data_IF_489044783912
#
_entry.id   IF_489044783912
#
_cell.length_a   1.000
_cell.length_b   1.000
_cell.length_c   1.000
_cell.angle_alpha   90.00
_cell.angle_beta   90.00
_cell.angle_gamma   90.00
#
_symmetry.space_group_name_H-M   'P 1'
#
loop_
_entity.id
_entity.type
_entity.pdbx_description
1 polymer ?
#
# COMPACT_ATOMS: atom_id res chain seq x y z
N UNK A 1 -38.56 -45.78 -66.17
CA UNK A 1 -38.21 -44.65 -67.71
C UNK A 1 -37.86 -43.63 -67.07
N UNK A 2 -36.60 -42.72 -67.51
CA UNK A 2 -36.09 -42.04 -67.71
C UNK A 2 -36.02 -40.52 -66.41
N UNK A 3 -35.20 -39.96 -66.00
CA UNK A 3 -33.85 -39.62 -66.36
C UNK A 3 -33.95 -38.17 -65.97
N UNK A 4 -32.74 -37.99 -65.48
CA UNK A 4 -31.89 -36.08 -65.49
C UNK A 4 -32.76 -35.52 -64.71
N UNK A 5 -31.66 -34.36 -64.25
CA UNK A 5 -30.46 -34.24 -63.83
C UNK A 5 -30.00 -33.02 -62.43
N UNK A 6 -29.04 -33.34 -62.02
CA UNK A 6 -28.14 -32.07 -61.93
C UNK A 6 -28.36 -31.13 -61.47
N UNK A 7 -28.24 -30.12 -60.54
CA UNK A 7 -27.62 -28.94 -60.22
C UNK A 7 -26.98 -28.83 -58.69
N UNK A 8 -25.96 -28.48 -58.49
CA UNK A 8 -25.15 -28.24 -57.62
C UNK A 8 -25.31 -27.00 -57.05
N UNK A 9 -25.24 -26.87 -56.27
CA UNK A 9 -25.28 -25.29 -55.44
C UNK A 9 -24.15 -24.99 -54.54
N UNK A 10 -23.24 -25.10 -54.70
CA UNK A 10 -22.18 -24.83 -53.72
C UNK A 10 -22.52 -23.40 -52.80
N UNK A 11 -23.22 -23.51 -51.30
CA UNK A 11 -23.33 -22.11 -50.24
C UNK A 11 -22.33 -22.38 -49.54
N UNK A 12 -20.78 -21.53 -50.14
CA UNK A 12 -19.79 -21.16 -48.97
C UNK A 12 -20.40 -20.44 -47.92
N UNK A 13 -20.45 -21.20 -46.50
CA UNK A 13 -20.69 -20.74 -45.49
C UNK A 13 -19.26 -19.76 -44.87
N UNK A 14 -19.16 -18.89 -44.91
CA UNK A 14 -18.10 -17.72 -44.11
C UNK A 14 -18.43 -18.12 -42.33
N UNK A 15 -17.36 -18.77 -41.89
CA UNK A 15 -17.43 -18.43 -40.49
C UNK A 15 -17.06 -17.30 -40.09
N UNK A 16 -17.60 -16.34 -39.87
CA UNK A 16 -16.82 -15.47 -38.96
C UNK A 16 -16.36 -15.81 -37.63
N UNK A 17 -15.73 -15.58 -37.02
CA UNK A 17 -14.78 -15.89 -36.12
C UNK A 17 -14.96 -14.54 -35.63
N UNK A 18 -16.16 -14.59 -34.22
CA UNK A 18 -16.28 -13.10 -33.41
C UNK A 18 -15.18 -13.47 -32.40
N UNK A 19 -14.01 -13.61 -32.68
CA UNK A 19 -13.10 -13.01 -31.20
C UNK A 19 -13.86 -11.61 -30.30
N UNK A 20 -14.39 -12.32 -29.32
CA UNK A 20 -14.71 -11.70 -28.49
C UNK A 20 -13.51 -11.05 -27.33
N UNK A 21 -12.95 -10.09 -27.74
CA UNK A 21 -11.75 -9.66 -27.22
C UNK A 21 -12.54 -9.21 -25.63
N UNK A 22 -11.82 -10.19 -24.77
CA UNK A 22 -12.07 -9.17 -23.41
C UNK A 22 -10.92 -8.42 -23.09
N UNK A 23 -11.68 -6.71 -23.39
CA UNK A 23 -11.04 -6.09 -22.83
C UNK A 23 -10.95 -5.44 -21.96
N UNK A 24 -10.23 -6.33 -20.65
CA UNK A 24 -9.66 -5.73 -19.73
C UNK A 24 -9.82 -4.54 -19.53
N UNK A 25 -10.72 -3.91 -18.65
CA UNK A 25 -10.82 -2.52 -18.22
C UNK A 25 -9.63 -2.97 -17.10
N UNK A 26 -8.13 -2.65 -17.60
CA UNK A 26 -6.92 -1.79 -16.84
C UNK A 26 -7.21 -0.44 -16.44
N UNK A 27 -7.71 -0.62 -14.85
CA UNK A 27 -8.31 0.49 -14.04
C UNK A 27 -6.11 1.25 -14.05
N UNK A 28 -6.73 2.40 -14.67
CA UNK A 28 -5.29 3.05 -15.06
C UNK A 28 -4.34 3.10 -13.96
N UNK A 29 -3.91 1.53 -13.59
CA UNK A 29 -2.39 2.01 -12.49
C UNK A 29 -1.51 2.75 -13.19
N UNK A 30 -1.25 3.71 -11.85
CA UNK A 30 0.08 4.70 -11.92
C UNK A 30 1.26 3.71 -11.84
N UNK A 31 1.47 3.57 -13.11
CA UNK A 31 2.47 2.69 -13.58
C UNK A 31 4.00 2.41 -13.46
N UNK A 32 3.84 2.59 -13.01
CA UNK A 32 5.86 3.00 -12.33
C UNK A 32 6.15 3.67 -11.00
N UNK A 33 5.16 3.91 -9.82
CA UNK A 33 5.41 4.02 -8.54
C UNK A 33 5.32 2.75 -7.78
N UNK A 34 6.25 2.86 -7.31
CA UNK A 34 5.73 1.16 -6.18
C UNK A 34 4.77 2.00 -5.30
N UNK A 35 3.89 1.18 -4.48
CA UNK A 35 2.99 1.41 -3.45
C UNK A 35 3.00 0.40 -2.52
N UNK A 36 3.87 0.92 -1.28
CA UNK A 36 4.34 -0.15 -0.32
C UNK A 36 3.86 0.65 0.98
N UNK A 37 3.22 -0.45 1.55
CA UNK A 37 2.56 -0.12 3.32
C UNK A 37 3.60 -1.00 3.71
N UNK A 38 4.14 -0.24 4.91
CA UNK A 38 5.31 -0.59 6.18
C UNK A 38 4.24 -0.75 7.11
N UNK A 39 4.25 -1.69 7.80
CA UNK A 39 3.64 -2.16 9.32
C UNK A 39 4.34 -2.11 10.50
N UNK A 40 4.11 -1.29 11.70
CA UNK A 40 4.73 -1.33 12.51
C UNK A 40 3.99 -1.88 13.51
N UNK A 41 4.23 -2.74 14.48
CA UNK A 41 3.34 -3.00 15.72
C UNK A 41 4.41 -3.70 16.80
N UNK A 42 5.17 -3.90 16.68
CA UNK A 42 6.43 -4.30 18.17
C UNK A 42 7.15 -3.58 18.76
N UNK A 43 6.87 -1.73 18.37
CA UNK A 43 7.97 -1.23 19.51
C UNK A 43 9.38 -0.83 18.91
N UNK A 44 9.60 -0.18 19.53
CA UNK A 44 10.89 0.56 19.09
C UNK A 44 12.12 0.37 18.27
N UNK A 45 12.47 -0.73 18.63
CA UNK A 45 13.35 -1.87 17.95
C UNK A 45 12.93 -2.36 16.44
N UNK A 46 11.74 -2.05 16.39
CA UNK A 46 11.29 -2.49 14.85
C UNK A 46 10.94 -1.13 14.51
N UNK A 47 10.74 -0.44 14.90
CA UNK A 47 10.27 1.47 14.19
C UNK A 47 11.62 1.70 13.87
N UNK A 48 13.00 1.51 14.62
CA UNK A 48 14.21 1.99 14.08
C UNK A 48 14.73 0.87 12.83
N UNK A 49 14.34 -0.02 12.73
CA UNK A 49 14.43 -0.83 11.68
C UNK A 49 14.22 -0.47 10.73
N UNK A 50 12.50 -0.35 10.44
CA UNK A 50 11.57 0.50 9.60
C UNK A 50 11.89 1.42 8.89
N UNK A 51 12.04 2.01 9.99
CA UNK A 51 12.50 3.52 9.34
C UNK A 51 13.75 3.56 8.69
N UNK A 52 14.70 3.15 8.86
CA UNK A 52 15.87 2.81 8.23
C UNK A 52 15.89 2.32 7.08
N UNK A 53 15.16 0.68 6.87
CA UNK A 53 14.18 0.25 5.73
C UNK A 53 13.91 0.97 4.98
N UNK A 54 12.84 2.07 5.31
CA UNK A 54 11.79 2.67 3.81
C UNK A 54 12.91 3.88 3.52
N UNK A 55 14.36 4.41 4.18
CA UNK A 55 15.30 5.11 3.91
C UNK A 55 15.73 4.54 2.58
N UNK A 56 16.54 3.09 3.25
CA UNK A 56 17.15 2.63 2.06
C UNK A 56 16.23 2.02 0.97
N UNK A 57 15.05 2.25 0.77
CA UNK A 57 14.16 1.94 -0.31
C UNK A 57 13.91 3.00 -0.93
N UNK A 58 13.90 4.51 -0.69
CA UNK A 58 13.76 5.68 -0.83
C UNK A 58 15.12 6.32 -1.96
N UNK A 59 16.01 5.73 -1.19
CA UNK A 59 17.78 5.68 -2.27
C UNK A 59 17.53 5.12 -3.32
N UNK A 60 16.55 3.45 -3.59
CA UNK A 60 16.50 3.43 -5.12
C UNK A 60 15.19 3.81 -5.85
N UNK A 61 14.49 3.89 -5.21
CA UNK A 61 13.00 4.22 -5.66
C UNK A 61 12.40 5.48 -5.41
N UNK A 62 13.36 6.91 -5.52
CA UNK A 62 12.61 7.62 -5.08
C UNK A 62 11.42 8.46 -5.07
N UNK A 63 10.62 7.44 -6.04
CA UNK A 63 9.29 8.12 -5.95
C UNK A 63 8.63 7.52 -5.56
N UNK A 64 8.86 6.36 -4.55
CA UNK A 64 7.95 5.46 -3.78
C UNK A 64 6.60 5.55 -3.15
N UNK A 65 5.42 4.90 -3.14
CA UNK A 65 4.64 5.97 -2.28
C UNK A 65 4.45 5.46 -1.46
N UNK A 66 5.02 5.64 -0.18
CA UNK A 66 5.28 5.01 1.30
C UNK A 66 4.28 5.25 2.35
N UNK A 67 3.22 4.14 2.78
CA UNK A 67 2.40 4.71 4.14
C UNK A 67 3.15 3.47 4.99
N UNK A 68 3.30 4.22 6.26
CA UNK A 68 3.83 3.46 7.12
C UNK A 68 2.38 3.49 8.21
N UNK A 69 2.09 2.24 8.93
CA UNK A 69 1.03 1.67 9.51
C UNK A 69 1.44 1.54 10.64
N UNK A 70 1.14 2.21 11.68
CA UNK A 70 1.72 2.02 13.45
C UNK A 70 0.28 1.36 14.09
N UNK A 71 0.79 0.47 15.22
CA UNK A 71 -0.55 0.19 15.56
C UNK A 71 0.31 -0.32 16.80
N UNK A 72 -0.76 -1.03 18.26
CA UNK A 72 0.13 -1.96 19.58
C UNK A 72 0.91 -1.21 20.00
N UNK A 73 2.29 -1.41 20.40
CA UNK A 73 3.20 -1.06 20.80
C UNK A 73 4.24 -0.29 20.00
N UNK A 74 3.80 -0.34 18.30
CA UNK A 74 4.59 0.31 17.18
C UNK A 74 3.86 1.90 16.88
N UNK A 75 3.10 2.39 18.02
CA UNK A 75 2.88 3.90 17.68
C UNK A 75 3.71 4.52 18.45
N UNK A 76 5.24 3.71 19.45
CA UNK A 76 5.44 4.26 20.26
C UNK A 76 6.97 5.84 19.93
N UNK A 77 7.04 5.26 18.65
CA UNK A 77 8.08 5.95 17.93
C UNK A 77 7.42 7.05 17.57
N UNK A 78 6.15 7.38 17.40
CA UNK A 78 5.13 8.57 17.17
C UNK A 78 4.95 9.55 18.16
N UNK A 79 5.04 9.01 19.47
CA UNK A 79 4.67 9.87 20.73
C UNK A 79 6.51 11.07 20.31
N UNK A 80 5.86 12.22 21.15
CA UNK A 80 6.59 12.95 21.38
C UNK A 80 7.92 12.89 22.50
N UNK A 81 8.89 13.56 22.60
CA UNK A 81 10.15 12.91 23.19
C UNK A 81 10.74 11.57 23.00
N UNK A 82 10.14 10.43 22.21
CA UNK A 82 10.87 9.51 21.77
C UNK A 82 12.04 9.35 21.07
N UNK A 83 12.81 8.74 21.88
CA UNK A 83 13.96 8.58 21.66
C UNK A 83 14.48 7.46 21.00
N UNK A 84 15.66 6.57 19.74
CA UNK A 84 16.22 5.68 19.75
C UNK A 84 17.26 5.01 20.69
N UNK A 85 17.56 4.40 20.64
CA UNK A 85 18.83 3.30 21.49
C UNK A 85 19.96 4.50 21.82
N UNK A 86 20.01 5.40 20.48
CA UNK A 86 21.38 6.01 20.76
C UNK A 86 20.96 7.51 20.95
N UNK A 87 19.47 7.67 21.70
CA UNK A 87 19.54 8.95 22.23
C UNK A 87 18.64 10.09 21.24
N UNK A 88 18.90 9.36 19.72
CA UNK A 88 18.45 10.28 18.68
C UNK A 88 16.90 10.46 18.97
N UNK A 89 15.81 11.64 18.23
CA UNK A 89 14.33 11.80 18.24
C UNK A 89 14.05 10.71 17.05
N UNK A 90 13.04 10.00 17.48
CA UNK A 90 12.51 9.82 16.00
C UNK A 90 11.24 10.88 15.47
N UNK A 91 11.32 11.76 15.70
CA UNK A 91 10.61 13.12 15.30
C UNK A 91 11.57 13.87 14.33
N UNK A 92 12.62 13.40 14.02
CA UNK A 92 13.70 13.96 13.79
C UNK A 92 13.89 13.09 12.45
N UNK A 93 14.08 11.66 12.54
CA UNK A 93 13.92 10.55 11.10
C UNK A 93 12.62 10.73 10.28
N UNK A 94 11.19 10.92 11.37
CA UNK A 94 9.75 10.40 10.66
C UNK A 94 9.77 12.38 9.88
N UNK A 95 10.41 13.36 10.06
CA UNK A 95 10.51 14.44 9.66
C UNK A 95 10.95 14.36 8.01
N UNK A 96 12.05 13.75 8.57
CA UNK A 96 13.07 13.64 7.39
C UNK A 96 12.27 12.83 6.29
N UNK A 97 11.46 11.66 6.92
CA UNK A 97 10.78 10.52 5.58
C UNK A 97 9.66 11.14 5.38
N UNK A 98 8.96 12.37 6.10
CA UNK A 98 7.81 13.03 5.12
C UNK A 98 8.00 14.05 4.34
N UNK A 99 9.43 14.35 4.83
CA UNK A 99 9.78 15.75 3.56
C UNK A 99 10.09 14.90 2.49
N UNK A 100 10.01 12.99 2.30
CA UNK A 100 10.35 12.65 1.14
C UNK A 100 8.98 12.25 0.80
N UNK A 101 7.78 12.63 1.09
CA UNK A 101 6.86 11.62 0.33
C UNK A 101 5.95 10.86 1.34
N UNK A 102 6.64 10.54 2.49
CA UNK A 102 6.40 9.25 3.17
C UNK A 102 4.98 9.91 4.62
N UNK A 103 3.83 8.99 4.57
CA UNK A 103 2.94 8.92 5.11
C UNK A 103 2.68 7.88 6.61
N UNK A 104 2.51 8.79 7.71
CA UNK A 104 2.89 8.11 9.20
C UNK A 104 1.15 7.93 9.61
N UNK A 105 0.39 7.08 9.73
CA UNK A 105 -1.03 6.47 10.33
C UNK A 105 -0.96 5.68 11.53
N UNK A 106 -1.54 6.05 12.57
CA UNK A 106 -1.88 5.81 13.85
C UNK A 106 -2.94 5.33 14.48
N UNK A 107 -2.98 4.08 14.88
CA UNK A 107 -4.34 3.75 15.13
C UNK A 107 -5.13 4.43 16.30
N UNK A 108 -5.82 4.64 16.07
CA UNK A 108 -7.14 4.98 17.13
C UNK A 108 -7.45 4.14 18.22
N UNK A 109 -7.73 2.94 17.75
CA UNK A 109 -8.15 1.47 18.77
C UNK A 109 -7.08 1.40 19.52
N UNK A 110 -6.02 1.66 19.00
CA UNK A 110 -4.71 1.65 19.83
C UNK A 110 -4.40 2.94 21.39
N UNK A 111 -4.82 4.17 20.44
CA UNK A 111 -5.00 5.00 21.48
C UNK A 111 -6.20 4.67 22.51
N UNK A 112 -7.13 4.42 22.34
CA UNK A 112 -8.24 3.90 23.26
C UNK A 112 -7.83 2.98 24.25
N UNK A 113 -7.39 2.01 23.45
CA UNK A 113 -7.20 0.46 24.34
C UNK A 113 -5.94 0.92 25.51
N UNK A 114 -5.22 2.28 25.17
CA UNK A 114 -3.57 2.63 25.82
C UNK A 114 -4.14 3.76 26.39
N UNK A 115 -5.15 4.32 26.46
CA UNK A 115 -5.37 5.68 26.94
C UNK A 115 -4.24 6.70 26.60
N UNK A 116 -3.79 6.78 25.70
CA UNK A 116 -3.34 7.57 24.93
C UNK A 116 -4.10 8.91 24.27
N UNK A 117 -3.69 10.07 24.18
CA UNK A 117 -4.60 11.12 23.58
C UNK A 117 -3.86 11.52 22.53
N UNK A 118 -4.22 11.85 21.05
CA UNK A 118 -3.76 12.49 20.15
C UNK A 118 -2.52 13.82 20.21
N UNK A 119 -2.95 14.52 21.33
CA UNK A 119 -1.49 15.73 21.53
C UNK A 119 -0.08 14.99 22.27
N UNK A 120 -0.61 13.58 22.08
CA UNK A 120 1.23 13.19 22.68
C UNK A 120 1.42 12.75 21.25
N UNK A 121 1.41 12.64 20.53
CA UNK A 121 2.01 12.32 18.94
C UNK A 121 2.56 13.70 18.92
N UNK A 122 3.61 13.24 17.59
CA UNK A 122 4.07 14.34 17.06
C UNK A 122 3.25 14.60 16.05
N UNK A 123 3.29 16.03 14.70
CA UNK A 123 2.21 16.45 14.37
C UNK A 123 2.75 15.89 12.74
N UNK A 124 2.99 15.03 12.85
CA UNK A 124 3.10 14.20 11.45
C UNK A 124 2.84 13.15 11.69
N UNK A 125 1.85 13.08 12.54
CA UNK A 125 0.63 11.82 12.93
C UNK A 125 -0.57 11.99 11.82
N UNK A 126 -0.84 11.25 10.93
CA UNK A 126 -2.56 11.02 10.90
C UNK A 126 -3.06 9.64 11.38
N UNK A 127 -4.54 9.77 12.05
CA UNK A 127 -5.32 9.01 13.05
C UNK A 127 -5.79 8.58 11.65
N UNK A 128 -5.85 7.10 12.00
CA UNK A 128 -7.06 6.35 11.14
C UNK A 128 -7.98 5.33 12.21
N UNK A 129 -8.94 5.26 11.85
CA UNK A 129 -10.18 4.29 13.13
C UNK A 129 -9.53 3.02 12.96
N UNK A 130 -8.49 2.54 12.31
CA UNK A 130 -8.22 0.94 12.93
C UNK A 130 -6.50 0.67 11.67
N UNK A 131 -5.46 0.57 12.65
CA UNK A 131 -4.23 0.23 11.79
C UNK A 131 -4.50 -1.11 10.52
N UNK A 132 -5.23 -2.25 10.31
CA UNK A 132 -5.45 -3.35 10.45
C UNK A 132 -6.14 -3.44 9.43
N UNK A 133 -7.19 -2.32 9.75
CA UNK A 133 -8.27 -1.71 8.34
C UNK A 133 -7.63 -1.21 7.03
N UNK A 134 -6.93 -0.34 8.03
CA UNK A 134 -5.70 0.74 6.76
C UNK A 134 -4.93 0.29 6.21
N UNK A 135 -4.15 -0.77 6.83
CA UNK A 135 -3.29 -2.07 6.06
C UNK A 135 -4.16 -2.64 4.59
N UNK A 136 -5.19 -3.39 5.52
CA UNK A 136 -5.89 -4.09 4.39
C UNK A 136 -6.88 -3.09 3.36
N UNK A 137 -6.97 -2.44 3.87
CA UNK A 137 -7.86 -1.11 2.41
C UNK A 137 -6.74 -0.56 1.58
N UNK A 138 -5.75 -0.27 2.33
CA UNK A 138 -4.40 -0.14 1.06
C UNK A 138 -3.77 -0.99 0.27
N UNK A 139 -4.02 -2.33 0.54
CA UNK A 139 -3.37 -3.38 0.22
C UNK A 139 -4.82 -3.85 -1.33
N UNK A 140 -5.94 -4.12 -0.44
CA UNK A 140 -7.30 -4.54 -1.65
C UNK A 140 -7.23 -3.52 -2.54
N UNK A 141 -7.51 -2.13 -2.27
CA UNK A 141 -8.22 -1.15 -2.58
C UNK A 141 -7.50 -0.41 -3.44
N UNK A 142 -5.68 -0.02 -2.96
CA UNK A 142 -4.79 0.80 -3.54
C UNK A 142 -3.67 0.01 -4.56
N UNK A 143 -3.70 -1.56 -4.16
CA UNK A 143 -2.68 -2.16 -4.93
C UNK A 143 -1.63 -2.02 -3.76
N UNK A 144 -1.08 -2.03 -2.60
CA UNK A 144 -0.14 -1.27 -2.04
C UNK A 144 0.33 -2.81 -1.85
N UNK A 145 1.99 -3.18 -1.73
CA UNK A 145 2.84 -4.26 -1.23
C UNK A 145 3.04 -4.25 0.48
N UNK A 146 3.29 -5.24 0.77
CA UNK A 146 2.86 -5.30 2.26
C UNK A 146 4.40 -5.56 3.01
N UNK A 147 4.43 -4.82 3.66
CA UNK A 147 5.95 -5.09 4.51
C UNK A 147 5.81 -5.10 5.85
N UNK A 148 6.61 -5.89 6.54
CA UNK A 148 6.85 -5.91 8.23
C UNK A 148 8.01 -5.80 8.03
N UNK A 149 8.95 -4.71 8.67
CA UNK A 149 10.57 -5.24 8.84
C UNK A 149 10.76 -5.52 10.47
#
# INVERSE_FOLDING_TARGET
MNRRALFAAFAALAAGSLLSGCAGTGGGADSGRDRVVYHLSDGLPQASNGLRTIGNHLEVNPNAKIVVVAHARGVDFMMKDAKDANGAKYEDLVEQLVRRGVQFDVCEITLRNRQLKREQFISYSTFVPSGVAEITRLQQKEGYAYLKP
#
